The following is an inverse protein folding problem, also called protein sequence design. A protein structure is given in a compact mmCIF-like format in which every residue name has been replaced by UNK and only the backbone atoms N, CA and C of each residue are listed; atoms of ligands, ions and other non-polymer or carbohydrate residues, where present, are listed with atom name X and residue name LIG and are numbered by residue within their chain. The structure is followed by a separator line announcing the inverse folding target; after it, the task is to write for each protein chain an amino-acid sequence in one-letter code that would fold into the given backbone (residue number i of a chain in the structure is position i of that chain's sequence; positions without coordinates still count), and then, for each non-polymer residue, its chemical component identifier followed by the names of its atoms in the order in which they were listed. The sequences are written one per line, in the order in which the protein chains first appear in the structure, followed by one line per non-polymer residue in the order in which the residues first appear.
data_IF_450228693855
#
_entry.id   IF_450228693855
#
_cell.length_a   1.000
_cell.length_b   1.000
_cell.length_c   1.000
_cell.angle_alpha   90.00
_cell.angle_beta   90.00
_cell.angle_gamma   90.00
#
_symmetry.space_group_name_H-M   'P 1'
#
loop_
_entity.id
_entity.type
_entity.pdbx_description
1 polymer ?
#
# COMPACT_ATOMS: atom_id res chain seq x y z
N UNK A 1 10.48 19.69 57.96
CA UNK A 1 8.67 19.91 57.59
C UNK A 1 9.09 20.81 56.65
N UNK A 2 9.10 20.61 55.39
CA UNK A 2 9.05 19.57 54.37
C UNK A 2 9.00 19.90 53.00
N UNK A 3 9.55 19.27 52.36
CA UNK A 3 9.38 19.68 51.04
C UNK A 3 8.24 19.42 50.20
N UNK A 4 7.83 20.47 49.27
CA UNK A 4 6.91 20.06 48.37
C UNK A 4 7.29 19.99 47.11
N UNK A 5 7.93 19.14 46.94
CA UNK A 5 8.24 18.63 45.39
C UNK A 5 6.23 18.87 43.91
N UNK A 6 6.38 19.76 44.18
CA UNK A 6 5.74 19.37 42.54
C UNK A 6 5.99 18.66 41.51
N UNK A 7 4.93 17.87 41.50
CA UNK A 7 5.19 16.38 40.25
C UNK A 7 5.23 17.77 39.41
N UNK A 8 6.22 17.53 38.38
CA UNK A 8 5.93 17.45 36.37
C UNK A 8 5.28 16.45 36.11
N UNK A 9 3.91 16.60 35.85
CA UNK A 9 3.16 15.52 34.97
C UNK A 9 3.82 15.66 34.25
N UNK A 10 4.49 14.38 33.00
CA UNK A 10 4.95 13.79 32.33
C UNK A 10 3.84 14.25 30.91
N UNK A 11 4.39 15.46 30.42
CA UNK A 11 3.34 15.32 29.24
C UNK A 11 3.70 13.78 28.77
N UNK A 12 2.47 13.38 28.63
CA UNK A 12 2.50 11.96 27.47
C UNK A 12 2.71 12.20 26.07
N UNK A 13 4.00 12.71 25.45
CA UNK A 13 4.32 12.74 24.49
C UNK A 13 3.08 12.17 23.44
N UNK A 14 2.46 12.57 22.55
CA UNK A 14 0.97 12.11 21.99
C UNK A 14 2.28 11.42 20.71
N UNK A 15 2.86 10.26 20.64
CA UNK A 15 3.39 9.56 19.57
C UNK A 15 2.54 10.04 17.99
N UNK A 16 3.22 10.71 17.34
CA UNK A 16 2.23 11.30 16.39
C UNK A 16 3.76 11.09 15.18
N UNK A 17 3.23 10.90 14.42
CA UNK A 17 4.01 10.34 12.97
C UNK A 17 4.03 12.42 12.20
N UNK A 18 5.29 12.67 12.29
CA UNK A 18 5.57 14.00 11.99
C UNK A 18 4.98 14.56 10.78
N UNK A 19 4.67 15.61 10.86
CA UNK A 19 4.36 16.47 9.84
C UNK A 19 2.88 15.52 9.12
N UNK A 20 1.87 14.60 9.42
CA UNK A 20 1.05 14.44 9.81
C UNK A 20 -0.25 15.25 9.96
N UNK A 21 -0.96 15.27 9.62
CA UNK A 21 -2.73 15.78 10.44
C UNK A 21 -3.41 14.49 11.13
N UNK A 22 -4.15 15.57 12.33
CA UNK A 22 -5.00 14.33 12.76
C UNK A 22 -6.00 13.65 11.90
N UNK A 23 -6.15 12.62 11.86
CA UNK A 23 -7.27 11.57 11.20
C UNK A 23 -6.66 11.40 9.58
N UNK A 24 -5.40 11.99 9.88
CA UNK A 24 -4.54 10.92 7.95
C UNK A 24 -4.44 9.69 8.18
N UNK A 25 -5.03 9.19 7.23
CA UNK A 25 -4.95 7.79 7.22
C UNK A 25 -3.44 6.66 7.38
N UNK A 26 -2.77 7.76 7.02
CA UNK A 26 -1.36 7.41 7.03
C UNK A 26 -0.67 6.96 8.88
N UNK A 27 -0.89 8.14 8.92
CA UNK A 27 -0.93 8.55 10.27
C UNK A 27 -1.71 7.77 11.49
N UNK A 28 -3.35 7.29 11.22
CA UNK A 28 -3.53 6.03 11.94
C UNK A 28 -3.31 5.13 11.64
N UNK A 29 -2.82 4.92 10.47
CA UNK A 29 -1.84 3.01 10.50
C UNK A 29 -0.52 3.25 10.99
N UNK A 30 0.31 4.32 11.37
CA UNK A 30 1.36 4.72 11.98
C UNK A 30 1.14 4.42 13.51
N UNK A 31 -0.14 4.84 14.21
CA UNK A 31 -0.73 4.83 15.49
C UNK A 31 -1.42 3.23 16.14
N UNK A 32 -1.77 2.62 14.74
CA UNK A 32 -2.45 1.24 15.53
C UNK A 32 -0.71 0.29 15.11
N UNK A 33 0.00 0.48 14.32
CA UNK A 33 1.45 -0.08 14.51
C UNK A 33 2.20 -0.05 15.55
N UNK A 34 2.08 1.63 16.02
CA UNK A 34 3.62 1.53 16.69
C UNK A 34 3.04 1.06 18.17
N UNK A 35 1.59 1.01 18.53
CA UNK A 35 0.94 -0.03 19.68
C UNK A 35 1.57 -1.05 20.04
N UNK A 36 1.68 -1.78 18.88
CA UNK A 36 2.21 -2.95 18.48
C UNK A 36 3.39 -4.07 19.02
N UNK A 37 3.36 -5.06 19.41
CA UNK A 37 4.85 -5.65 19.90
C UNK A 37 5.17 -6.26 18.96
N UNK A 38 4.71 -7.04 17.90
CA UNK A 38 5.19 -7.93 16.58
C UNK A 38 6.08 -7.25 15.79
N UNK A 39 7.05 -7.92 15.47
CA UNK A 39 8.03 -7.51 14.38
C UNK A 39 7.46 -6.33 12.86
N UNK A 40 6.46 -7.18 12.50
CA UNK A 40 6.11 -6.77 11.56
C UNK A 40 5.24 -5.62 11.52
N UNK A 41 4.66 -5.15 12.70
CA UNK A 41 4.33 -3.38 13.10
C UNK A 41 5.52 -2.75 13.49
N UNK A 42 6.27 -3.28 13.93
CA UNK A 42 7.70 -2.31 14.10
C UNK A 42 8.56 -1.60 13.09
N UNK A 43 8.13 -3.23 11.67
CA UNK A 43 9.15 -2.64 10.54
C UNK A 43 7.52 -1.69 9.81
N UNK A 44 6.61 -1.95 9.84
CA UNK A 44 5.87 -1.18 8.98
C UNK A 44 5.87 0.83 10.27
N UNK A 45 5.95 0.53 11.32
CA UNK A 45 6.24 2.28 11.95
C UNK A 45 7.67 2.57 11.41
N UNK A 46 8.70 1.49 11.60
CA UNK A 46 10.01 2.27 10.82
C UNK A 46 10.08 2.44 9.30
N UNK A 47 9.65 2.37 8.65
CA UNK A 47 9.00 2.28 6.80
C UNK A 47 8.16 3.96 6.50
N UNK A 48 7.25 3.94 7.88
CA UNK A 48 6.41 4.91 7.73
C UNK A 48 7.17 6.32 8.39
N UNK A 49 8.11 5.72 9.74
CA UNK A 49 8.80 7.15 9.94
C UNK A 49 10.33 7.49 8.71
N UNK A 50 10.66 6.85 8.02
CA UNK A 50 11.62 6.59 6.84
C UNK A 50 10.82 7.50 5.43
N UNK A 51 9.17 6.94 5.68
CA UNK A 51 8.72 7.92 4.57
C UNK A 51 8.14 9.40 5.39
N UNK A 52 8.14 9.77 6.00
CA UNK A 52 8.00 10.99 7.18
C UNK A 52 9.11 11.48 6.74
N UNK A 53 10.44 11.08 7.29
CA UNK A 53 11.52 11.71 7.13
C UNK A 53 12.00 12.98 5.39
N UNK A 54 11.78 11.66 4.48
CA UNK A 54 12.28 11.65 3.35
C UNK A 54 11.13 13.24 2.40
N UNK A 55 9.65 12.96 3.08
CA UNK A 55 8.81 13.83 2.53
C UNK A 55 9.47 15.62 3.71
N UNK A 56 9.82 15.07 4.53
CA UNK A 56 10.27 16.22 5.27
C UNK A 56 11.40 16.96 4.49
N UNK A 57 12.12 16.15 4.40
CA UNK A 57 14.11 16.34 3.53
C UNK A 57 13.07 16.97 2.10
N UNK A 58 12.33 16.31 1.58
CA UNK A 58 12.49 17.01 0.51
C UNK A 58 11.19 18.65 0.60
N UNK A 59 10.83 19.04 1.08
CA UNK A 59 9.68 19.90 1.99
C UNK A 59 8.40 19.57 1.39
N UNK A 60 7.80 18.15 0.75
CA UNK A 60 6.74 17.71 0.35
C UNK A 60 5.50 17.74 1.83
N UNK A 61 4.85 18.23 1.27
CA UNK A 61 3.69 18.18 2.49
C UNK A 61 2.85 16.74 2.87
N UNK A 62 3.09 15.72 3.98
CA UNK A 62 2.37 15.02 4.07
C UNK A 62 1.02 14.58 3.53
N UNK A 63 0.37 13.60 2.33
CA UNK A 63 -0.47 13.63 2.20
C UNK A 63 -0.72 12.00 1.45
N UNK A 64 -1.56 11.04 1.12
CA UNK A 64 -1.73 9.93 0.36
C UNK A 64 -0.82 9.53 -0.36
N UNK A 65 -1.01 10.83 -1.43
CA UNK A 65 -0.34 10.70 -2.81
C UNK A 65 1.46 10.88 -2.30
N UNK A 66 1.67 12.21 -1.49
CA UNK A 66 3.25 12.11 -1.09
C UNK A 66 3.72 10.92 -0.73
N UNK A 67 2.61 9.69 0.31
CA UNK A 67 3.04 8.97 0.40
C UNK A 67 3.44 7.42 -0.43
N UNK A 68 2.13 7.59 -1.40
CA UNK A 68 2.39 6.79 -2.59
C UNK A 68 4.03 6.84 -3.48
N UNK A 69 4.18 8.37 -3.83
CA UNK A 69 4.94 8.27 -5.15
C UNK A 69 6.58 8.16 -3.84
N UNK A 70 6.62 8.46 -2.85
CA UNK A 70 7.61 8.39 -2.08
C UNK A 70 8.00 6.36 -1.63
N UNK A 71 7.09 5.38 -0.78
CA UNK A 71 7.22 4.21 -0.88
C UNK A 71 7.36 3.14 -2.35
N UNK A 72 6.61 3.82 -3.92
CA UNK A 72 6.95 3.36 -5.02
C UNK A 72 8.19 3.59 -5.33
N UNK A 73 8.54 4.82 -5.04
CA UNK A 73 10.34 5.11 -5.01
C UNK A 73 11.35 4.32 -4.28
N UNK A 74 11.10 4.03 -3.20
CA UNK A 74 11.94 3.15 -2.33
C UNK A 74 11.75 1.62 -2.77
N UNK A 75 10.21 1.12 -3.50
CA UNK A 75 10.35 -0.11 -3.61
C UNK A 75 10.55 0.00 -5.33
N UNK A 76 10.92 0.76 -5.78
CA UNK A 76 11.38 0.66 -7.14
C UNK A 76 13.04 0.59 -6.92
N UNK A 77 13.60 1.10 -6.00
CA UNK A 77 15.29 1.12 -5.52
C UNK A 77 15.72 -0.20 -4.55
N UNK A 78 14.23 -1.04 -4.40
CA UNK A 78 14.86 -2.16 -3.18
C UNK A 78 15.07 -3.35 -4.54
N UNK A 79 15.77 -4.23 -4.27
CA UNK A 79 16.68 -5.05 -4.57
C UNK A 79 16.97 -6.70 -3.20
N UNK A 80 17.69 -7.50 -3.99
CA UNK A 80 17.35 -8.78 -2.91
C UNK A 80 17.93 -8.81 -1.66
N UNK A 81 18.36 -7.56 -1.48
CA UNK A 81 19.29 -7.47 0.19
C UNK A 81 18.24 -7.07 1.37
N UNK A 82 17.14 -6.03 0.94
CA UNK A 82 16.01 -5.77 1.50
C UNK A 82 15.46 -7.13 2.33
N UNK A 83 15.35 -7.42 3.51
CA UNK A 83 14.71 -7.93 4.06
C UNK A 83 13.26 -8.30 3.74
N UNK A 84 13.11 -9.59 3.64
CA UNK A 84 11.36 -10.11 2.95
C UNK A 84 9.79 -8.98 3.96
N UNK A 85 10.73 -8.74 5.24
CA UNK A 85 9.65 -7.87 6.12
C UNK A 85 9.81 -6.70 6.22
N UNK A 86 10.57 -5.87 5.87
CA UNK A 86 10.60 -4.58 5.40
C UNK A 86 9.69 -4.25 3.80
N UNK A 87 9.90 -5.25 3.30
CA UNK A 87 9.41 -5.24 1.35
C UNK A 87 8.05 -5.30 2.22
N UNK A 88 7.05 -6.42 2.80
CA UNK A 88 6.02 -6.12 3.36
C UNK A 88 5.40 -5.20 4.16
N UNK A 89 6.31 -4.30 5.02
CA UNK A 89 6.30 -2.98 5.63
C UNK A 89 5.82 -2.08 4.55
N UNK A 90 6.80 -1.87 3.47
CA UNK A 90 6.13 -0.61 2.06
C UNK A 90 4.85 -1.23 1.41
N UNK A 91 4.82 -2.81 1.56
CA UNK A 91 3.28 -3.14 0.98
C UNK A 91 2.42 -2.81 1.59
N UNK A 92 2.76 -2.59 3.01
CA UNK A 92 1.47 -2.42 4.07
C UNK A 92 1.18 -0.72 4.06
N UNK A 93 2.30 0.12 3.77
CA UNK A 93 2.32 1.24 3.45
C UNK A 93 2.02 1.71 2.39
N UNK A 94 2.37 1.32 1.28
CA UNK A 94 1.45 1.39 -0.12
C UNK A 94 0.03 1.12 -0.43
N UNK A 95 -0.30 0.01 0.29
CA UNK A 95 -1.64 -0.45 0.22
C UNK A 95 -2.60 0.17 0.37
N UNK A 96 -1.97 1.32 2.05
CA UNK A 96 -2.84 2.81 2.65
C UNK A 96 -3.06 3.65 2.04
N UNK A 97 -1.57 3.85 1.12
CA UNK A 97 -1.68 4.92 0.25
C UNK A 97 -2.35 4.53 -1.12
N UNK A 98 -2.58 3.84 -1.47
CA UNK A 98 -3.59 3.53 -2.45
C UNK A 98 -5.03 3.59 -2.60
N UNK A 99 -5.91 3.16 -1.26
CA UNK A 99 -7.02 3.48 -0.83
C UNK A 99 -7.11 4.69 -0.96
N UNK A 100 -6.14 5.74 -0.50
CA UNK A 100 -6.49 7.07 0.02
C UNK A 100 -6.16 8.14 -0.78
N UNK A 101 -5.00 7.57 -1.40
CA UNK A 101 -4.98 8.42 -2.77
C UNK A 101 -5.85 9.04 -3.82
N UNK A 102 -6.13 10.10 -4.46
CA UNK A 102 -6.96 10.64 -5.52
C UNK A 102 -6.94 9.79 -7.02
N UNK A 103 -7.36 9.11 -7.15
CA UNK A 103 -7.54 7.97 -8.29
C UNK A 103 -6.27 8.55 -9.47
N UNK A 104 -6.84 10.01 -9.71
CA UNK A 104 -5.87 10.37 -11.13
C UNK A 104 -4.25 10.44 -10.43
N UNK A 105 -3.98 10.46 -9.69
CA UNK A 105 -2.86 10.59 -9.23
C UNK A 105 -2.03 8.93 -9.11
N UNK A 106 -2.99 7.74 -8.68
CA UNK A 106 -2.72 6.74 -9.10
C UNK A 106 -2.47 6.03 -10.64
N UNK A 107 -3.58 6.48 -11.50
CA UNK A 107 -3.80 6.18 -12.99
C UNK A 107 -2.86 6.64 -13.52
N UNK A 108 -2.14 8.15 -13.40
CA UNK A 108 -1.04 8.69 -13.61
C UNK A 108 0.46 8.01 -13.99
N UNK A 109 0.44 6.93 -12.33
CA UNK A 109 1.52 6.13 -12.76
C UNK A 109 1.40 4.81 -12.40
N UNK A 110 0.21 4.33 -13.18
CA UNK A 110 -0.37 2.51 -12.95
C UNK A 110 0.33 1.81 -13.95
N UNK A 111 1.30 2.17 -14.98
CA UNK A 111 2.23 1.43 -16.23
C UNK A 111 3.52 1.17 -14.69
N UNK A 112 3.74 2.03 -14.08
CA UNK A 112 5.47 2.11 -13.16
C UNK A 112 4.47 1.26 -11.99
N UNK A 113 3.76 1.26 -11.24
CA UNK A 113 3.00 0.45 -10.34
C UNK A 113 3.16 -1.03 -10.42
N UNK A 114 2.14 -1.06 -11.56
CA UNK A 114 1.82 -2.46 -11.78
C UNK A 114 3.21 -3.28 -12.27
N UNK A 115 4.52 -2.63 -13.02
CA UNK A 115 5.35 -2.89 -12.91
C UNK A 115 6.13 -3.87 -11.33
N UNK A 116 6.09 -2.60 -10.76
CA UNK A 116 7.34 -2.54 -9.34
C UNK A 116 6.04 -3.71 -8.86
N UNK A 117 5.28 -3.70 -8.52
CA UNK A 117 4.43 -4.75 -7.94
C UNK A 117 4.39 -6.20 -8.04
N UNK A 118 4.51 -6.35 -9.93
CA UNK A 118 4.97 -7.65 -10.25
C UNK A 118 6.55 -8.01 -9.90
N UNK A 119 7.56 -7.16 -9.96
CA UNK A 119 8.23 -7.54 -9.22
C UNK A 119 8.76 -7.81 -7.78
N UNK A 120 8.15 -7.03 -7.26
CA UNK A 120 7.94 -7.43 -5.78
C UNK A 120 6.89 -8.57 -5.54
N UNK A 121 6.06 -8.92 -6.32
CA UNK A 121 5.67 -10.41 -6.34
C UNK A 121 6.48 -11.26 -6.92
N UNK A 122 7.57 -11.33 -7.33
CA UNK A 122 8.53 -12.36 -7.60
C UNK A 122 9.73 -12.40 -6.91
N UNK A 123 10.08 -11.41 -5.81
CA UNK A 123 10.99 -11.68 -4.99
C UNK A 123 10.29 -12.57 -3.42
N UNK A 124 8.92 -12.13 -3.48
CA UNK A 124 7.81 -12.19 -2.18
C UNK A 124 7.49 -13.41 -2.57
N UNK A 125 7.71 -14.66 -3.54
CA UNK A 125 7.60 -15.82 -3.45
C UNK A 125 7.75 -16.60 -1.84
N UNK A 126 8.26 -16.23 -1.49
CA UNK A 126 9.10 -17.41 -0.12
C UNK A 126 8.66 -16.66 1.05
N UNK A 127 7.96 -15.33 0.69
CA UNK A 127 7.26 -14.85 2.28
C UNK A 127 6.14 -14.69 1.74
N UNK A 128 4.95 -15.63 2.22
CA UNK A 128 3.80 -15.47 2.96
C UNK A 128 3.00 -13.83 3.17
N UNK A 129 3.73 -13.44 3.80
CA UNK A 129 3.54 -11.94 4.32
C UNK A 129 3.62 -10.75 3.49
N UNK A 130 4.72 -10.42 2.87
CA UNK A 130 4.83 -9.67 1.47
C UNK A 130 3.93 -9.99 0.72
N UNK A 131 4.05 -11.50 -0.12
CA UNK A 131 2.91 -11.81 -0.99
C UNK A 131 1.52 -11.42 -0.67
N UNK A 132 1.19 -11.61 0.21
CA UNK A 132 -0.42 -10.69 0.66
C UNK A 132 -0.32 -9.28 0.52
N UNK A 133 0.55 -8.83 0.85
CA UNK A 133 0.70 -7.23 0.75
C UNK A 133 0.93 -7.19 -0.93
N UNK A 134 1.75 -7.79 -1.58
CA UNK A 134 1.27 -7.58 -3.09
C UNK A 134 0.29 -7.81 -3.89
N UNK A 135 -0.51 -8.92 -3.42
CA UNK A 135 -1.38 -9.15 -3.68
C UNK A 135 -2.93 -8.06 -3.41
N UNK A 136 -2.69 -7.04 -2.31
CA UNK A 136 -3.86 -6.29 -1.56
C UNK A 136 -3.43 -4.96 -2.51
N UNK A 137 -2.03 -5.03 -3.19
CA UNK A 137 -1.85 -3.80 -3.85
C UNK A 137 -2.51 -3.81 -4.92
N UNK A 138 -2.22 -4.84 -6.35
CA UNK A 138 -2.81 -5.38 -7.57
C UNK A 138 -4.59 -5.19 -7.21
N UNK A 139 -5.12 -5.56 -6.16
CA UNK A 139 -6.75 -5.14 -6.09
C UNK A 139 -6.94 -4.12 -6.13
N UNK A 140 -6.09 -3.19 -5.30
CA UNK A 140 -6.25 -2.08 -5.36
C UNK A 140 -6.48 -1.26 -6.37
N UNK A 141 -5.23 -1.41 -7.07
CA UNK A 141 -4.39 -0.62 -8.52
C UNK A 141 -5.63 -1.07 -9.68
N UNK A 142 -6.11 -2.10 -9.40
CA UNK A 142 -7.39 -2.83 -10.44
C UNK A 142 -8.36 -2.18 -10.33
N UNK A 143 -8.88 -1.84 -9.03
CA UNK A 143 -10.31 -1.09 -8.14
C UNK A 143 -9.99 -0.02 -8.58
N UNK A 144 -8.98 0.82 -8.96
CA UNK A 144 -8.64 2.28 -9.45
C UNK A 144 -9.32 2.49 -10.71
N UNK A 145 -9.26 1.65 -11.45
CA UNK A 145 -9.65 1.11 -13.36
C UNK A 145 -10.87 2.34 -13.04
N UNK A 146 -11.91 1.64 -12.28
CA UNK A 146 -13.13 2.04 -12.13
C UNK A 146 -13.36 3.94 -12.09
N UNK A 147 -12.27 4.50 -11.81
CA UNK A 147 -12.25 5.95 -11.20
C UNK A 147 -11.77 6.31 -12.84
N UNK A 148 -11.18 5.79 -14.00
CA UNK A 148 -10.62 6.54 -15.47
C UNK A 148 -12.22 7.78 -15.47
N UNK A 149 -11.86 8.46 -16.69
CA UNK A 149 -12.62 9.07 -17.25
C UNK A 149 -13.56 8.76 -18.01
N UNK A 150 -13.22 7.99 -18.48
CA UNK A 150 -14.23 7.23 -19.81
C UNK A 150 -13.56 5.51 -19.71
N UNK A 151 -14.52 4.80 -20.60
CA UNK A 151 -14.91 3.47 -21.13
C UNK A 151 -13.15 3.45 -21.88
N UNK A 152 -12.89 4.34 -22.76
CA UNK A 152 -11.72 4.42 -23.54
C UNK A 152 -10.47 4.18 -22.68
N UNK A 153 -10.64 4.81 -21.51
CA UNK A 153 -9.65 4.73 -20.62
C UNK A 153 -9.18 3.85 -19.78
N UNK A 154 -10.53 3.00 -19.24
CA UNK A 154 -10.50 1.74 -18.74
C UNK A 154 -10.29 1.02 -19.73
N UNK A 155 -10.14 1.04 -20.29
CA UNK A 155 -9.67 -0.16 -21.46
C UNK A 155 -8.12 -0.23 -21.55
N UNK A 156 -7.86 1.39 -22.01
CA UNK A 156 -6.20 1.27 -22.05
C UNK A 156 -5.29 1.09 -20.56
N UNK A 157 -5.90 1.47 -20.16
CA UNK A 157 -5.28 1.02 -18.38
C UNK A 157 -5.54 -0.16 -17.97
N UNK A 158 -6.52 -1.08 -18.77
CA UNK A 158 -6.51 -2.48 -18.22
C UNK A 158 -5.35 -3.14 -18.84
N UNK A 159 -4.75 -2.87 -20.27
CA UNK A 159 -3.79 -3.45 -20.76
C UNK A 159 -2.23 -4.00 -19.66
N UNK A 160 -2.36 -2.82 -18.81
CA UNK A 160 -1.59 -2.73 -17.67
C UNK A 160 -1.65 -3.71 -16.52
N UNK A 161 -3.06 -3.70 -16.47
CA UNK A 161 -3.44 -4.73 -15.00
C UNK A 161 -3.67 -5.74 -15.37
N UNK A 162 -4.17 -6.26 -16.84
CA UNK A 162 -4.53 -7.66 -16.89
C UNK A 162 -3.76 -8.65 -16.65
N UNK A 163 -1.93 -8.96 -16.74
CA UNK A 163 -1.42 -9.61 -16.64
C UNK A 163 -1.21 -9.62 -14.84
N UNK A 164 -0.66 -8.48 -14.01
CA UNK A 164 -0.79 -8.19 -12.67
C UNK A 164 -2.14 -9.28 -11.75
N UNK A 165 -3.27 -8.72 -12.64
CA UNK A 165 -4.27 -9.07 -12.04
C UNK A 165 -4.70 -10.90 -12.44
N UNK A 166 -4.40 -11.60 -13.30
CA UNK A 166 -4.08 -12.63 -13.81
C UNK A 166 -3.17 -13.28 -12.82
N UNK A 167 -1.98 -12.78 -12.24
CA UNK A 167 -0.98 -13.21 -11.51
C UNK A 167 -1.52 -13.27 -10.44
N UNK A 168 -2.30 -12.79 -9.76
CA UNK A 168 -3.29 -12.85 -8.28
C UNK A 168 -4.27 -13.72 -8.03
N UNK A 169 -4.90 -13.78 -9.47
CA UNK A 169 -6.06 -14.64 -9.41
C UNK A 169 -5.40 -15.95 -9.55
N UNK A 170 -4.31 -16.72 -10.22
CA UNK A 170 -3.90 -17.37 -10.08
C UNK A 170 -3.14 -18.44 -8.44
N UNK A 171 -3.20 -17.00 -7.52
CA UNK A 171 -2.83 -17.05 -6.11
C UNK A 171 -4.55 -17.78 -5.73
N UNK A 172 -5.66 -17.76 -5.87
CA UNK A 172 -6.17 -18.14 -5.37
C UNK A 172 -6.48 -19.59 -4.81
N UNK A 173 -5.60 -20.73 -5.54
CA UNK A 173 -5.57 -22.07 -5.38
C UNK A 173 -3.97 -22.20 -4.70
N UNK A 174 -3.11 -21.23 -4.41
CA UNK A 174 -2.42 -21.48 -3.95
C UNK A 174 -2.06 -22.43 -2.77
N UNK A 175 -1.04 -23.21 -2.59
CA UNK A 175 -0.99 -23.93 -1.28
C UNK A 175 -1.00 -23.19 0.16
N UNK A 176 -0.94 -22.16 0.19
CA UNK A 176 -0.97 -21.26 1.24
C UNK A 176 -2.16 -20.61 1.77
N UNK A 177 -3.27 -21.07 2.89
CA UNK A 177 -4.58 -20.38 3.13
C UNK A 177 -4.46 -18.95 3.31
N UNK A 178 -3.37 -18.36 4.51
CA UNK A 178 -3.55 -16.81 4.39
C UNK A 178 -3.55 -16.21 2.56
N UNK A 179 -2.05 -16.49 1.92
CA UNK A 179 -2.08 -16.15 0.40
C UNK A 179 -3.76 -16.50 -0.20
N UNK A 180 -4.12 -17.20 -0.24
CA UNK A 180 -5.16 -17.42 -1.22
C UNK A 180 -6.61 -16.86 -0.85
N UNK A 181 -6.31 -16.41 0.76
CA UNK A 181 -7.53 -15.96 1.47
C UNK A 181 -7.61 -14.83 0.68
N UNK A 182 -6.05 -13.86 1.04
CA UNK A 182 -5.60 -12.40 0.46
C UNK A 182 -6.22 -12.43 -0.98
N UNK A 183 -5.86 -13.59 -2.02
CA UNK A 183 -6.20 -13.47 -3.39
C UNK A 183 -7.68 -13.47 -3.67
N UNK A 184 -8.46 -13.95 -3.21
CA UNK A 184 -10.05 -14.19 -3.29
C UNK A 184 -10.44 -13.22 -3.12
N UNK A 185 -10.07 -12.07 -1.72
CA UNK A 185 -10.53 -11.32 -1.58
C UNK A 185 -10.24 -9.81 -2.34
N UNK A 186 -8.75 -9.76 -2.79
CA UNK A 186 -8.21 -8.99 -3.52
C UNK A 186 -9.06 -9.14 -5.03
N UNK A 187 -8.81 -10.46 -5.86
CA UNK A 187 -9.78 -10.35 -6.95
C UNK A 187 -11.60 -10.31 -6.67
N UNK A 188 -11.96 -10.92 -5.78
CA UNK A 188 -13.40 -9.87 -5.68
C UNK A 188 -13.42 -8.75 -5.58
N UNK A 189 -12.84 -8.17 -4.87
CA UNK A 189 -12.44 -6.50 -4.89
C UNK A 189 -12.88 -5.63 -6.56
N UNK A 190 -11.68 -6.49 -6.77
CA UNK A 190 -11.20 -6.04 -8.21
C UNK A 190 -12.54 -6.23 -9.53
N UNK A 191 -13.01 -7.89 -9.29
CA UNK A 191 -14.13 -7.69 -10.48
C UNK A 191 -15.27 -6.99 -10.20
N UNK A 192 -15.73 -6.76 -8.62
CA UNK A 192 -16.73 -5.47 -8.41
C UNK A 192 -15.97 -4.07 -8.77
N UNK A 193 -15.30 -3.86 -8.57
CA UNK A 193 -14.79 -2.70 -9.30
C UNK A 193 -15.16 -2.59 -10.16
N UNK A 194 -14.80 -3.48 -11.50
CA UNK A 194 -14.83 -3.69 -12.91
C UNK A 194 -16.10 -3.72 -13.93
N UNK A 195 -17.02 -4.57 -12.50
CA UNK A 195 -18.32 -4.83 -13.36
C UNK A 195 -19.25 -4.40 -14.02
N UNK A 196 -19.15 -2.67 -14.03
CA UNK A 196 -19.72 -1.89 -14.84
C UNK A 196 -18.90 -1.05 -16.14
N UNK A 197 -18.28 -1.68 -16.29
CA UNK A 197 -16.94 -1.27 -16.95
C UNK A 197 -16.56 -1.97 -18.25
N UNK A 198 -16.33 -1.28 -19.38
CA UNK A 198 -15.88 -2.36 -20.78
C UNK A 198 -14.87 -3.04 -20.43
N UNK A 199 -13.90 -2.78 -19.16
CA UNK A 199 -12.79 -4.17 -18.69
C UNK A 199 -13.76 -5.80 -18.44
N UNK A 200 -15.22 -5.42 -17.98
CA UNK A 200 -16.24 -6.80 -17.82
C UNK A 200 -16.25 -7.16 -19.19
N UNK A 201 -16.11 -6.48 -20.12
CA UNK A 201 -17.04 -7.40 -21.53
C UNK A 201 -15.94 -7.79 -22.02
N UNK A 202 -15.90 -9.30 -22.54
CA UNK A 202 -15.13 -9.85 -23.39
C UNK A 202 -15.60 -9.89 -24.78
N UNK A 203 -16.86 -9.48 -25.48
CA UNK A 203 -17.37 -8.96 -26.11
C UNK A 203 -17.20 -7.61 -26.71
N UNK A 204 -16.76 -6.98 -26.41
CA UNK A 204 -16.70 -5.72 -27.10
C UNK A 204 -15.45 -5.32 -27.48
N UNK A 205 -14.48 -6.97 -27.96
CA UNK A 205 -12.65 -6.57 -28.50
C UNK A 205 -13.37 -6.86 -30.00
#
# INVERSE_FOLDING_TARGET
NGAASTGEFGVMSTLALPGFADGDPVAELWDRHCRSRQPESKATCAVLEAVADILQQEGIAPSPTAVFAATMSSLERADASIPAEQTGAMLTVLATALEHAPPAAVLSRLPATAKVLMSAGRAAQESPPALRGVVRCIGLLVATLRAAPSAQAVLENWEHCAKPFAAISNLCVDGRPKVRKQAAASVGEALRALRDTPAADPAGR
#
